data_IF_610756899752
#
_entry.id   IF_610756899752
#
_cell.length_a   1.000
_cell.length_b   1.000
_cell.length_c   1.000
_cell.angle_alpha   90.00
_cell.angle_beta   90.00
_cell.angle_gamma   90.00
#
_symmetry.space_group_name_H-M   'P 1'
#
loop_
_entity.id
_entity.type
_entity.pdbx_description
1 polymer ?
#
# COMPACT_ATOMS: atom_id res chain seq x y z
N UNK A 1 -16.33 -26.71 21.05
CA UNK A 1 -15.16 -26.83 21.57
C UNK A 1 -14.00 -27.53 20.59
N UNK A 2 -13.29 -27.09 20.56
CA UNK A 2 -12.14 -26.97 19.44
C UNK A 2 -12.66 -25.86 18.52
N UNK A 3 -12.09 -24.84 18.33
CA UNK A 3 -10.60 -24.06 18.01
C UNK A 3 -10.27 -22.87 18.94
N UNK A 4 -10.42 -22.87 20.28
CA UNK A 4 -10.18 -21.77 20.78
C UNK A 4 -8.77 -21.36 21.09
N UNK A 5 -7.91 -21.10 20.19
CA UNK A 5 -6.56 -20.86 20.42
C UNK A 5 -5.68 -19.89 19.54
N UNK A 6 -5.95 -18.90 18.71
CA UNK A 6 -5.61 -18.23 18.53
C UNK A 6 -5.99 -16.89 18.82
N UNK A 7 -4.83 -16.59 20.22
CA UNK A 7 -5.38 -15.50 21.01
C UNK A 7 -5.57 -14.35 20.46
N UNK A 8 -6.65 -13.46 21.06
CA UNK A 8 -7.21 -12.17 21.20
C UNK A 8 -5.86 -11.39 20.95
N UNK A 9 -4.19 -11.40 19.81
CA UNK A 9 -3.74 -10.05 19.90
C UNK A 9 -4.52 -8.96 19.96
N UNK A 10 -4.33 -8.11 20.66
CA UNK A 10 -4.60 -6.77 20.55
C UNK A 10 -4.48 -6.28 19.24
N UNK A 11 -4.85 -5.77 18.52
CA UNK A 11 -4.68 -4.99 16.71
C UNK A 11 -3.53 -3.90 17.35
N UNK A 12 -3.64 -3.35 18.32
CA UNK A 12 -2.56 -2.29 18.86
C UNK A 12 -1.43 -2.94 18.94
N UNK A 13 -1.22 -4.25 19.24
CA UNK A 13 0.09 -4.73 19.74
C UNK A 13 0.67 -5.20 18.72
N UNK A 14 0.07 -5.60 17.70
CA UNK A 14 0.27 -5.98 16.10
C UNK A 14 1.07 -4.95 15.55
N UNK A 15 0.24 -4.13 15.29
CA UNK A 15 0.58 -2.32 14.80
C UNK A 15 2.17 -2.20 15.50
N UNK A 16 2.19 -2.12 16.63
CA UNK A 16 3.26 -1.43 17.89
C UNK A 16 4.31 -2.41 16.86
N UNK A 17 4.23 -3.90 17.28
CA UNK A 17 5.33 -4.91 16.97
C UNK A 17 5.62 -4.96 15.68
N UNK A 18 4.91 -4.68 14.57
CA UNK A 18 5.36 -4.33 13.01
C UNK A 18 6.35 -3.31 12.90
N UNK A 19 5.52 -1.89 13.50
CA UNK A 19 6.40 -0.84 13.09
C UNK A 19 7.77 -0.61 13.56
N UNK A 20 7.97 -1.30 15.04
CA UNK A 20 8.95 -1.36 15.92
C UNK A 20 10.15 -2.29 15.28
N UNK A 21 9.89 -3.43 14.93
CA UNK A 21 10.66 -4.55 14.24
C UNK A 21 10.82 -4.38 12.96
N UNK A 22 9.70 -3.28 11.86
CA UNK A 22 10.28 -2.90 10.81
C UNK A 22 11.49 -1.42 10.86
N UNK A 23 11.60 -0.84 11.61
CA UNK A 23 11.93 0.25 11.72
C UNK A 23 13.30 -0.11 12.00
N UNK A 24 13.53 -1.33 13.40
CA UNK A 24 14.52 -1.99 13.44
C UNK A 24 15.39 -2.83 12.61
N UNK A 25 14.80 -3.69 11.79
CA UNK A 25 15.11 -4.38 10.39
C UNK A 25 15.55 -3.00 9.21
N UNK A 26 15.04 -2.14 9.09
CA UNK A 26 15.27 -0.66 8.52
C UNK A 26 17.00 -0.04 9.13
N UNK A 27 17.21 -0.15 9.98
CA UNK A 27 18.74 0.13 10.18
C UNK A 27 19.50 -0.56 10.27
N UNK A 28 19.04 -2.09 10.70
CA UNK A 28 19.91 -3.28 10.23
C UNK A 28 20.18 -3.33 8.37
N UNK A 29 19.57 -2.93 7.97
CA UNK A 29 19.57 -2.48 6.03
C UNK A 29 20.76 -1.63 5.78
N UNK A 30 21.03 -0.54 6.78
CA UNK A 30 21.50 0.89 6.93
C UNK A 30 23.31 -0.10 6.41
N UNK A 31 23.28 -0.96 8.12
CA UNK A 31 24.73 -1.10 8.12
C UNK A 31 25.48 -2.68 7.34
N UNK A 32 24.05 -3.33 6.29
CA UNK A 32 24.63 -4.74 5.89
C UNK A 32 25.86 -4.52 5.46
N UNK A 33 26.74 -5.42 5.77
CA UNK A 33 28.17 -5.74 5.12
C UNK A 33 27.83 -6.11 3.42
N UNK A 34 26.80 -7.02 3.40
CA UNK A 34 27.02 -7.60 2.33
C UNK A 34 25.95 -7.75 1.09
N UNK A 35 25.81 -7.65 -0.04
CA UNK A 35 24.27 -8.07 -1.15
C UNK A 35 23.49 -8.46 0.02
N UNK A 36 24.24 -10.08 -0.26
CA UNK A 36 23.02 -11.01 0.38
C UNK A 36 22.24 -10.76 1.88
N UNK A 37 23.41 -9.92 2.68
CA UNK A 37 22.82 -9.73 4.02
C UNK A 37 21.43 -8.50 3.81
N UNK A 38 21.49 -7.59 3.01
CA UNK A 38 21.04 -6.55 2.91
C UNK A 38 19.69 -7.49 2.15
N UNK A 39 19.48 -8.79 0.97
CA UNK A 39 18.57 -8.83 0.33
C UNK A 39 17.90 -9.90 1.82
N UNK A 40 17.86 -10.04 2.25
CA UNK A 40 17.88 -11.37 3.40
C UNK A 40 16.66 -10.37 4.31
N UNK A 41 17.56 -8.70 5.17
CA UNK A 41 17.03 -8.36 5.51
C UNK A 41 16.00 -7.52 4.40
N UNK A 42 15.51 -7.25 3.76
CA UNK A 42 14.82 -6.42 2.85
C UNK A 42 13.63 -7.54 2.93
N UNK A 43 13.94 -8.86 2.77
CA UNK A 43 12.69 -9.96 2.91
C UNK A 43 12.25 -9.98 3.94
N UNK A 44 12.99 -10.04 5.36
CA UNK A 44 12.60 -9.66 6.39
C UNK A 44 11.22 -8.66 6.92
N UNK A 45 12.08 -7.31 6.60
CA UNK A 45 11.54 -6.48 6.60
C UNK A 45 10.16 -6.01 5.99
N UNK A 46 9.88 -6.88 3.85
CA UNK A 46 8.16 -6.85 3.58
C UNK A 46 7.86 -7.79 4.88
N UNK A 47 8.31 -9.40 5.19
CA UNK A 47 7.04 -9.41 6.15
C UNK A 47 6.91 -8.74 7.36
N UNK A 48 7.65 -7.93 8.13
CA UNK A 48 7.08 -6.81 8.87
C UNK A 48 6.32 -5.53 8.74
N UNK A 49 6.17 -5.50 7.51
CA UNK A 49 5.39 -4.34 7.28
C UNK A 49 3.95 -5.35 6.78
N UNK A 50 4.01 -6.57 5.90
CA UNK A 50 2.92 -7.27 5.19
C UNK A 50 1.29 -7.16 5.88
N UNK A 51 1.39 -7.10 6.94
CA UNK A 51 0.05 -7.37 8.67
C UNK A 51 -0.10 -5.80 8.48
N UNK A 52 0.69 -4.40 8.32
CA UNK A 52 0.50 -3.36 8.75
C UNK A 52 -0.89 -2.49 8.15
N UNK A 53 -0.92 -2.77 7.23
CA UNK A 53 -1.71 -1.57 6.39
C UNK A 53 -3.61 -2.85 6.79
N UNK A 54 -3.52 -3.96 6.55
CA UNK A 54 -4.73 -4.60 6.83
C UNK A 54 -4.82 -4.28 8.19
N UNK A 55 -4.36 -4.61 9.30
CA UNK A 55 -4.20 -4.37 10.91
C UNK A 55 -4.84 -2.83 11.02
N UNK A 56 -4.32 -1.91 10.53
CA UNK A 56 -4.59 -0.14 10.69
C UNK A 56 -5.85 -0.39 10.23
N UNK A 57 -6.04 -0.64 8.59
CA UNK A 57 -7.52 0.01 7.92
C UNK A 57 -8.63 -1.07 9.06
N UNK A 58 -8.65 -1.87 9.50
CA UNK A 58 -9.18 -2.43 10.26
C UNK A 58 -9.38 -1.86 11.92
N UNK A 59 -8.38 -1.53 12.58
CA UNK A 59 -8.54 -1.00 13.45
C UNK A 59 -9.58 0.66 13.39
N UNK A 60 -9.10 1.15 12.03
CA UNK A 60 -9.34 2.52 11.66
C UNK A 60 -11.04 2.48 11.34
N UNK A 61 -12.26 1.33 11.04
CA UNK A 61 -13.06 0.78 10.77
C UNK A 61 -13.61 0.64 12.13
N UNK A 62 -13.23 -0.29 13.18
CA UNK A 62 -13.66 -0.53 14.14
C UNK A 62 -13.44 0.76 15.58
N UNK A 63 -12.61 1.97 15.69
CA UNK A 63 -12.37 2.64 16.40
C UNK A 63 -13.35 4.28 15.60
N UNK A 64 -13.89 4.27 15.05
CA UNK A 64 -14.09 5.49 13.93
C UNK A 64 -15.80 5.81 13.68
N UNK A 65 -16.62 6.95 14.02
CA UNK A 65 -17.75 6.97 13.83
C UNK A 65 -17.96 6.76 12.05
N UNK A 66 -19.09 5.95 11.72
CA UNK A 66 -19.22 5.76 10.14
C UNK A 66 -19.11 6.83 9.45
N UNK A 67 -19.64 8.10 9.87
CA UNK A 67 -19.61 9.36 8.94
C UNK A 67 -18.22 10.20 9.03
N UNK A 68 -17.04 9.64 9.43
CA UNK A 68 -15.36 10.13 9.68
C UNK A 68 -15.29 8.65 9.02
N UNK A 69 -15.24 7.50 8.49
CA UNK A 69 -14.66 6.36 8.01
C UNK A 69 -14.33 6.62 6.96
N UNK A 70 -14.74 7.44 5.40
CA UNK A 70 -14.01 7.92 4.03
C UNK A 70 -13.32 8.71 4.32
N UNK A 71 -13.24 9.90 5.09
CA UNK A 71 -12.59 10.91 5.90
C UNK A 71 -10.70 10.26 6.03
N UNK A 72 -11.18 9.30 7.19
CA UNK A 72 -9.83 8.70 7.70
C UNK A 72 -9.59 8.20 6.80
N UNK A 73 -10.28 7.31 5.97
CA UNK A 73 -9.74 6.42 4.75
C UNK A 73 -8.82 7.03 3.66
N UNK A 74 -10.00 8.10 3.31
CA UNK A 74 -8.75 9.64 2.38
C UNK A 74 -7.48 9.84 3.46
N UNK A 75 -7.16 10.20 5.07
CA UNK A 75 -6.13 10.39 5.07
C UNK A 75 -5.31 9.87 5.36
N UNK A 76 -5.40 8.10 6.12
CA UNK A 76 -5.04 7.09 6.11
C UNK A 76 -4.02 7.20 4.07
N UNK A 77 -4.66 6.71 3.45
CA UNK A 77 -4.10 6.90 2.03
C UNK A 77 -3.68 7.75 1.49
N UNK A 78 -3.91 8.92 1.52
CA UNK A 78 -3.22 10.59 1.39
C UNK A 78 -1.93 10.39 2.13
N UNK A 79 -2.09 10.08 3.33
CA UNK A 79 -1.01 10.16 4.12
C UNK A 79 0.30 9.05 3.73
N UNK A 80 0.09 7.75 3.34
CA UNK A 80 1.11 6.94 3.22
C UNK A 80 1.30 7.15 1.41
N UNK A 81 0.09 8.10 0.69
CA UNK A 81 0.51 8.53 -0.35
C UNK A 81 2.17 9.59 -0.48
N UNK A 82 1.27 10.79 0.29
CA UNK A 82 2.73 11.55 0.81
C UNK A 82 4.09 11.44 1.56
N UNK A 83 3.67 10.59 2.28
CA UNK A 83 4.89 9.40 2.81
C UNK A 83 5.93 9.14 2.03
N UNK A 84 5.33 8.55 0.69
CA UNK A 84 5.80 7.49 -0.17
C UNK A 84 6.67 8.12 -1.16
N UNK A 85 5.96 9.39 -1.49
CA UNK A 85 6.79 10.24 -2.46
C UNK A 85 7.65 11.02 -1.71
N UNK A 86 8.13 11.58 -0.57
CA UNK A 86 8.83 12.66 0.04
C UNK A 86 9.87 11.67 0.79
N UNK A 87 9.42 10.49 0.61
CA UNK A 87 10.63 9.65 1.48
C UNK A 87 11.12 8.96 0.22
N UNK A 88 11.33 9.08 -0.82
CA UNK A 88 11.79 8.86 -1.93
C UNK A 88 12.38 10.33 -2.54
N UNK A 89 11.93 10.93 -2.08
CA UNK A 89 12.76 12.27 -2.57
C UNK A 89 13.66 12.91 -1.62
N UNK A 90 13.40 12.68 -0.47
CA UNK A 90 14.32 12.93 0.68
C UNK A 90 15.40 11.62 0.42
N UNK A 91 15.36 10.52 0.25
CA UNK A 91 16.40 9.59 0.00
C UNK A 91 17.14 9.65 -1.26
N UNK A 92 16.47 10.05 -2.53
CA UNK A 92 17.30 10.23 -3.43
C UNK A 92 18.71 11.34 -3.05
N UNK A 93 17.73 12.12 -2.65
CA UNK A 93 18.51 13.49 -2.50
C UNK A 93 20.25 13.16 -1.67
N UNK A 94 19.42 12.35 -0.25
CA UNK A 94 20.23 11.74 0.82
C UNK A 94 21.80 10.66 0.26
N UNK A 95 21.07 10.15 -1.01
CA UNK A 95 22.13 9.31 -1.77
C UNK A 95 22.80 9.59 -2.70
N UNK A 96 22.41 10.97 -3.37
CA UNK A 96 23.07 11.53 -3.91
C UNK A 96 24.09 12.40 -3.09
N UNK A 97 23.99 12.74 -2.40
CA UNK A 97 24.63 13.59 -1.54
C UNK A 97 26.07 13.18 -0.51
N UNK A 98 25.25 11.61 -0.40
CA UNK A 98 26.43 11.25 0.31
C UNK A 98 26.26 9.33 0.03
N UNK A 99 25.76 8.70 0.33
CA UNK A 99 25.70 7.03 0.28
C UNK A 99 24.30 6.36 0.59
N UNK A 100 24.03 5.63 -0.70
CA UNK A 100 22.60 4.75 -0.42
C UNK A 100 22.39 4.39 1.30
N UNK A 101 23.87 3.84 2.08
CA UNK A 101 23.32 3.80 3.44
C UNK A 101 22.85 4.60 3.88
N UNK A 102 23.14 6.12 3.99
CA UNK A 102 22.88 7.01 4.91
C UNK A 102 21.34 7.22 4.51
N UNK A 103 21.20 7.50 2.91
CA UNK A 103 19.24 7.13 2.45
C UNK A 103 18.69 6.26 3.66
N UNK A 104 19.00 4.75 3.64
CA UNK A 104 18.36 3.89 4.57
C UNK A 104 18.36 4.05 5.55
N UNK A 105 19.23 4.56 6.58
CA UNK A 105 19.43 5.49 7.91
C UNK A 105 17.92 6.36 8.37
N UNK A 106 18.20 7.81 7.17
CA UNK A 106 17.42 8.42 7.32
C UNK A 106 15.88 7.81 7.54
N UNK A 107 15.34 7.08 6.48
CA UNK A 107 14.45 6.38 6.32
C UNK A 107 14.02 5.53 7.55
N UNK A 108 15.07 4.61 7.95
CA UNK A 108 14.70 4.01 9.27
C UNK A 108 14.43 5.45 10.66
N UNK A 109 15.21 6.03 10.75
CA UNK A 109 15.01 6.74 11.82
C UNK A 109 13.61 7.66 11.75
N UNK A 110 13.37 8.01 10.67
CA UNK A 110 12.00 8.53 10.36
C UNK A 110 10.86 7.60 10.88
N UNK A 111 11.18 5.82 10.43
CA UNK A 111 10.06 4.90 10.80
C UNK A 111 10.28 4.66 12.02
N UNK A 112 11.42 4.76 13.09
CA UNK A 112 11.57 4.68 14.59
C UNK A 112 10.68 6.01 15.19
N UNK A 113 11.06 6.90 14.59
CA UNK A 113 10.48 8.15 15.33
C UNK A 113 8.46 7.75 15.03
N UNK A 114 7.90 7.52 13.71
CA UNK A 114 6.53 7.00 13.67
C UNK A 114 6.12 6.09 14.80
N UNK A 115 7.02 5.28 14.93
CA UNK A 115 6.75 3.89 15.76
C UNK A 115 6.83 4.66 17.30
N UNK A 116 7.71 5.37 17.57
CA UNK A 116 6.99 6.01 18.78
C UNK A 116 6.20 7.36 19.03
N UNK A 117 5.44 7.81 18.09
CA UNK A 117 4.51 8.84 18.23
C UNK A 117 3.23 7.87 17.88
N UNK A 118 3.15 6.69 17.49
CA UNK A 118 2.72 5.28 17.15
C UNK A 118 2.15 4.99 19.03
N UNK A 119 2.96 4.76 19.66
CA UNK A 119 3.12 3.62 20.76
C UNK A 119 2.48 5.00 21.63
N UNK A 120 2.91 6.20 21.64
CA UNK A 120 2.09 7.43 22.59
C UNK A 120 1.02 7.99 21.97
N UNK A 121 0.61 8.23 20.55
CA UNK A 121 -0.67 8.66 20.35
C UNK A 121 -1.88 7.83 20.39
N UNK A 122 -1.68 6.37 19.94
CA UNK A 122 -2.81 5.92 19.88
C UNK A 122 -3.64 5.09 20.95
N UNK A 123 -4.80 5.34 21.18
CA UNK A 123 -6.06 5.12 22.44
C UNK A 123 -5.94 3.55 22.25
N UNK A 124 -6.25 2.92 23.46
CA UNK A 124 -6.27 1.44 23.59
C UNK A 124 -7.60 0.77 22.99
N UNK A 125 -8.12 0.24 22.03
CA UNK A 125 -9.49 0.13 21.30
C UNK A 125 -10.10 -0.20 22.01
N UNK A 126 -11.55 0.04 22.33
CA UNK A 126 -12.60 0.09 23.05
C UNK A 126 -14.25 -0.59 22.51
N UNK A 127 -14.30 -0.46 21.12
CA UNK A 127 -15.99 -0.40 20.57
C UNK A 127 -16.05 -1.81 19.89
N UNK A 128 -16.69 -2.60 19.40
CA UNK A 128 -17.14 -3.38 18.55
C UNK A 128 -18.82 -3.35 17.98
N UNK A 129 -18.73 -2.80 16.97
CA UNK A 129 -19.99 -3.26 16.33
C UNK A 129 -19.99 -3.39 14.69
N UNK A 130 -20.10 -4.32 14.34
CA UNK A 130 -20.08 -4.72 12.73
C UNK A 130 -21.31 -4.17 12.26
N UNK A 131 -21.02 -3.22 11.04
CA UNK A 131 -22.36 -2.71 10.00
C UNK A 131 -22.09 -2.26 8.96
N UNK A 132 -22.72 -2.70 7.49
CA UNK A 132 -22.16 -2.56 6.16
C UNK A 132 -22.79 -1.14 5.82
N UNK A 133 -21.13 -0.46 5.19
CA UNK A 133 -20.91 0.45 4.90
C UNK A 133 -21.37 0.64 2.98
N UNK A 134 -21.94 1.61 2.99
CA UNK A 134 -22.83 1.92 1.94
C UNK A 134 -22.06 2.64 1.06
N UNK A 135 -22.08 2.60 -0.41
CA UNK A 135 -23.05 3.28 -1.42
C UNK A 135 -21.71 4.31 -2.15
N UNK A 136 -20.40 3.78 -2.40
CA UNK A 136 -19.82 4.84 -3.31
C UNK A 136 -19.48 4.00 -4.58
N UNK A 137 -19.64 4.36 -5.88
CA UNK A 137 -19.85 2.89 -7.05
C UNK A 137 -18.05 2.16 -7.12
N UNK A 138 -18.03 1.52 -6.55
CA UNK A 138 -16.85 0.93 -6.47
C UNK A 138 -16.47 0.17 -7.53
N UNK A 139 -17.51 0.20 -8.69
CA UNK A 139 -17.65 -0.05 -10.09
C UNK A 139 -17.48 0.37 -11.24
N UNK A 140 -17.73 1.84 -10.84
CA UNK A 140 -17.43 3.09 -11.89
C UNK A 140 -16.04 3.66 -11.84
N UNK A 141 -16.16 4.11 -10.41
CA UNK A 141 -14.19 4.39 -9.77
C UNK A 141 -12.78 3.82 -10.22
N UNK A 142 -13.21 2.60 -10.39
CA UNK A 142 -11.74 1.75 -10.42
C UNK A 142 -11.36 1.18 -12.09
N UNK A 143 -12.36 1.65 -13.00
CA UNK A 143 -11.93 1.67 -14.09
C UNK A 143 -11.40 3.01 -14.68
N UNK A 144 -11.98 4.27 -14.37
CA UNK A 144 -11.10 5.74 -14.31
C UNK A 144 -10.26 5.65 -13.40
N UNK A 145 -9.70 5.40 -12.74
CA UNK A 145 -8.58 4.88 -11.69
C UNK A 145 -7.61 4.49 -12.19
N UNK A 146 -7.80 3.39 -13.13
CA UNK A 146 -7.21 2.81 -14.26
C UNK A 146 -6.65 3.68 -15.07
N UNK A 147 -7.67 4.46 -16.19
CA UNK A 147 -7.38 5.54 -16.89
C UNK A 147 -6.62 6.36 -16.68
N UNK A 148 -6.80 6.93 -15.19
CA UNK A 148 -5.73 7.96 -15.08
C UNK A 148 -4.29 7.23 -14.43
N UNK A 149 -4.04 6.14 -13.83
CA UNK A 149 -2.76 5.22 -13.98
C UNK A 149 -1.86 5.30 -15.42
N UNK A 150 -2.82 4.82 -16.39
CA UNK A 150 -2.26 4.72 -17.79
C UNK A 150 -1.49 6.11 -18.56
N UNK A 151 -2.65 7.66 -18.25
CA UNK A 151 -2.24 8.46 -18.88
C UNK A 151 -1.38 8.56 -18.20
N UNK A 152 -1.27 8.82 -16.33
CA UNK A 152 0.12 9.55 -16.21
C UNK A 152 1.27 9.15 -16.83
N UNK A 153 1.88 8.40 -16.56
CA UNK A 153 2.90 7.96 -17.43
C UNK A 153 3.34 9.03 -18.68
N UNK A 154 2.40 8.31 -19.79
CA UNK A 154 2.35 9.10 -20.95
C UNK A 154 2.67 10.53 -21.08
N UNK A 155 2.15 11.36 -20.02
CA UNK A 155 2.29 12.41 -19.98
C UNK A 155 3.89 12.91 -19.07
N UNK A 156 4.70 11.76 -18.68
CA UNK A 156 6.12 12.50 -18.88
C UNK A 156 7.04 11.72 -19.85
N UNK A 157 6.37 11.55 -20.94
CA UNK A 157 7.05 11.42 -21.97
C UNK A 157 8.62 12.81 -22.43
N UNK A 158 7.11 14.20 -22.86
CA UNK A 158 7.18 15.09 -22.92
C UNK A 158 8.58 15.76 -22.08
N UNK A 159 9.51 16.64 -22.47
CA UNK A 159 10.73 17.03 -21.74
C UNK A 159 10.31 17.97 -20.99
N UNK A 160 9.39 18.47 -21.08
CA UNK A 160 9.00 19.37 -20.27
C UNK A 160 8.49 19.18 -18.80
N UNK A 161 9.11 19.63 -18.25
CA UNK A 161 9.20 19.48 -16.09
C UNK A 161 8.26 19.93 -15.80
N UNK A 162 6.88 21.28 -16.32
CA UNK A 162 5.86 20.93 -15.80
C UNK A 162 4.96 19.95 -15.82
N UNK A 163 4.71 19.70 -17.50
CA UNK A 163 4.10 18.51 -17.67
C UNK A 163 4.51 17.04 -17.13
N UNK A 164 5.57 16.95 -16.86
CA UNK A 164 6.59 15.82 -16.16
C UNK A 164 5.64 15.41 -15.11
N UNK A 165 5.78 16.94 -14.11
CA UNK A 165 5.47 16.96 -12.58
C UNK A 165 3.51 16.65 -12.23
N UNK A 166 2.98 16.94 -13.53
CA UNK A 166 1.63 17.17 -13.74
C UNK A 166 1.03 15.63 -14.04
N UNK A 167 2.10 15.00 -14.61
CA UNK A 167 1.81 13.10 -15.53
C UNK A 167 1.88 12.69 -14.14
N UNK A 168 2.95 12.88 -13.05
CA UNK A 168 3.46 12.12 -11.92
C UNK A 168 2.25 12.38 -11.23
N UNK A 169 1.77 13.49 -11.14
CA UNK A 169 0.57 13.48 -10.38
C UNK A 169 -0.80 13.04 -10.52
N UNK A 170 -0.63 13.07 -11.89
CA UNK A 170 -1.54 12.14 -12.11
C UNK A 170 -1.94 10.79 -12.67
N UNK A 171 -0.29 10.55 -12.71
CA UNK A 171 -0.03 9.18 -12.27
C UNK A 171 -1.09 8.47 -10.92
N UNK A 172 -0.20 9.40 -10.16
CA UNK A 172 -0.15 9.10 -8.49
C UNK A 172 -1.78 9.03 -8.05
N UNK A 173 -2.62 10.33 -8.34
CA UNK A 173 -3.69 10.32 -8.58
C UNK A 173 -4.81 9.11 -8.67
N UNK A 174 -4.34 8.89 -10.10
CA UNK A 174 -5.35 6.83 -10.57
C UNK A 174 -4.44 5.71 -9.78
N UNK A 175 -3.61 5.67 -9.36
CA UNK A 175 -2.89 4.26 -8.36
C UNK A 175 -3.39 4.85 -7.21
N UNK A 176 -4.00 5.53 -6.34
CA UNK A 176 -4.36 5.77 -4.95
C UNK A 176 -5.75 5.70 -5.21
N UNK A 177 -6.25 5.42 -6.58
CA UNK A 177 -8.04 5.70 -6.27
C UNK A 177 -8.30 3.93 -6.51
N UNK A 178 -7.25 3.32 -7.69
CA UNK A 178 -7.31 2.11 -8.05
C UNK A 178 -7.07 1.46 -6.62
N UNK A 179 -5.60 1.78 -6.19
CA UNK A 179 -5.28 0.66 -4.86
C UNK A 179 -5.95 0.84 -3.63
N UNK A 180 -6.59 2.12 -3.53
CA UNK A 180 -7.51 2.65 -2.14
C UNK A 180 -9.13 1.49 -2.56
N UNK A 181 -9.54 1.43 -3.68
CA UNK A 181 -11.06 0.95 -4.11
C UNK A 181 -10.54 -0.64 -3.87
N UNK A 182 -9.41 -1.59 -4.53
CA UNK A 182 -9.33 -2.71 -4.53
C UNK A 182 -8.80 -3.15 -3.09
N UNK A 183 -8.31 -2.21 -2.08
CA UNK A 183 -7.65 -2.84 -1.14
C UNK A 183 -9.08 -2.42 0.33
N UNK A 184 -9.91 -1.90 -0.05
CA UNK A 184 -11.36 -1.63 0.66
C UNK A 184 -12.27 -2.79 0.17
N UNK A 185 -12.23 -3.15 -1.36
CA UNK A 185 -13.23 -4.17 -1.91
C UNK A 185 -12.82 -5.79 -1.98
N UNK A 186 -11.99 -6.07 -1.76
CA UNK A 186 -11.48 -7.81 -1.81
C UNK A 186 -11.93 -7.93 -0.19
N UNK A 187 -11.49 -7.13 0.99
CA UNK A 187 -12.07 -8.52 1.97
C UNK A 187 -13.12 -7.53 2.52
N UNK A 188 -13.99 -6.88 1.97
CA UNK A 188 -15.67 -6.68 2.24
C UNK A 188 -16.33 -7.53 1.41
N UNK A 189 -16.01 -8.18 -0.16
CA UNK A 189 -16.37 -9.08 -0.97
C UNK A 189 -16.12 -10.59 -0.52
N UNK A 190 -14.77 -10.97 0.02
CA UNK A 190 -14.43 -12.15 1.15
C UNK A 190 -15.38 -12.56 2.22
N UNK A 191 -15.24 -11.47 2.76
CA UNK A 191 -16.48 -11.79 4.22
C UNK A 191 -17.98 -11.95 3.75
N UNK A 192 -18.69 -11.27 2.50
CA UNK A 192 -19.64 -11.83 2.01
C UNK A 192 -19.80 -12.89 1.16
N UNK A 193 -18.53 -13.99 0.72
CA UNK A 193 -18.44 -15.10 0.56
C UNK A 193 -17.93 -16.31 1.55
N UNK A 194 -17.45 -15.80 2.45
CA UNK A 194 -17.78 -16.83 4.06
C UNK A 194 -16.29 -16.86 3.99
N UNK A 195 -15.38 -15.99 3.67
CA UNK A 195 -13.99 -16.00 3.95
C UNK A 195 -13.31 -14.65 4.81
N UNK A 196 -12.67 -15.16 6.00
CA UNK A 196 -12.06 -13.95 7.08
C UNK A 196 -11.53 -12.85 6.15
N UNK A 197 -11.99 -11.29 6.82
CA UNK A 197 -12.20 -10.21 5.94
C UNK A 197 -10.10 -10.02 6.21
N UNK A 198 -9.74 -10.14 6.89
CA UNK A 198 -8.40 -9.69 7.71
C UNK A 198 -7.76 -11.02 6.67
N UNK A 199 -7.72 -12.26 6.40
CA UNK A 199 -7.03 -13.21 5.84
C UNK A 199 -6.92 -12.52 4.08
N UNK A 200 -8.09 -11.98 3.87
CA UNK A 200 -8.47 -11.59 2.23
C UNK A 200 -7.68 -10.34 2.24
N UNK A 201 -7.31 -9.69 3.17
CA UNK A 201 -6.69 -7.95 3.18
C UNK A 201 -5.24 -8.90 2.94
N UNK A 202 -4.66 -9.45 3.91
CA UNK A 202 -3.49 -9.85 3.99
C UNK A 202 -3.08 -10.21 2.48
N UNK A 203 -3.54 -11.18 2.51
CA UNK A 203 -3.50 -11.81 0.62
C UNK A 203 -3.22 -10.93 -0.52
N UNK A 204 -4.02 -9.65 -0.44
CA UNK A 204 -4.18 -8.69 -1.00
C UNK A 204 -2.97 -7.78 -0.96
N UNK A 205 -2.55 -7.36 0.27
CA UNK A 205 -1.30 -6.87 0.48
C UNK A 205 -0.04 -7.75 0.18
N UNK A 206 0.07 -8.59 0.81
CA UNK A 206 1.37 -9.16 0.28
C UNK A 206 1.33 -9.70 -1.78
N UNK A 207 -0.24 -10.01 -2.34
CA UNK A 207 0.28 -10.16 -3.78
C UNK A 207 0.72 -8.62 -3.67
N UNK A 208 0.17 -7.19 -3.63
CA UNK A 208 0.63 -5.91 -3.87
C UNK A 208 2.39 -6.24 -3.99
N UNK A 209 2.90 -6.34 -2.95
CA UNK A 209 4.37 -5.85 -2.43
C UNK A 209 4.93 -6.97 -3.67
N UNK A 210 4.33 -8.56 -3.49
CA UNK A 210 5.05 -9.31 -4.33
C UNK A 210 5.33 -8.90 -5.78
N UNK A 211 4.22 -8.94 -5.76
CA UNK A 211 3.82 -8.26 -7.21
C UNK A 211 4.90 -6.63 -7.75
N UNK A 212 4.81 -5.89 -6.62
CA UNK A 212 5.89 -4.57 -6.73
C UNK A 212 7.23 -5.26 -6.77
N UNK A 213 7.41 -6.09 -6.44
CA UNK A 213 9.28 -6.85 -6.26
C UNK A 213 9.70 -7.08 -7.82
N UNK A 214 8.81 -8.17 -7.91
CA UNK A 214 8.97 -8.87 -9.48
C UNK A 214 9.06 -7.55 -10.41
N UNK A 215 7.69 -6.87 -10.90
CA UNK A 215 7.58 -6.15 -11.47
C UNK A 215 8.29 -4.52 -11.87
N UNK A 216 8.44 -4.11 -10.47
CA UNK A 216 9.84 -3.39 -9.98
C UNK A 216 11.41 -3.30 -10.57
N UNK A 217 11.45 -4.64 -10.27
CA UNK A 217 12.61 -5.17 -11.29
C UNK A 217 12.89 -5.41 -12.50
N UNK A 218 11.85 -5.40 -13.42
CA UNK A 218 11.20 -4.89 -14.62
C UNK A 218 11.39 -3.77 -15.10
N UNK A 219 10.64 -2.93 -14.32
CA UNK A 219 11.11 -1.26 -14.94
C UNK A 219 12.37 -1.16 -14.96
N UNK A 220 13.78 -1.69 -14.18
CA UNK A 220 14.60 -1.36 -14.09
C UNK A 220 15.49 -1.89 -15.32
N UNK A 221 15.25 -3.42 -15.81
CA UNK A 221 15.53 -3.69 -17.30
C UNK A 221 14.66 -3.13 -18.17
N UNK A 222 13.69 -2.43 -18.35
CA UNK A 222 12.93 -1.18 -19.26
C UNK A 222 13.73 -0.45 -19.13
N UNK A 223 14.37 -0.14 -18.14
CA UNK A 223 15.08 1.46 -18.59
C UNK A 223 16.49 1.00 -19.21
N UNK A 224 17.61 -0.47 -18.95
CA UNK A 224 18.42 -0.25 -19.62
C UNK A 224 18.56 -1.00 -21.35
N UNK A 225 17.14 -1.52 -21.39
CA UNK A 225 16.74 -1.39 -22.57
C UNK A 225 16.33 -0.44 -23.69
N UNK A 226 15.64 0.67 -23.24
CA UNK A 226 15.26 1.71 -23.77
C UNK A 226 14.79 3.16 -23.28
N UNK A 227 15.31 2.84 -21.90
CA UNK A 227 15.56 3.95 -21.17
C UNK A 227 14.16 4.33 -20.70
N UNK A 228 13.69 6.10 -20.46
CA UNK A 228 12.35 6.44 -19.69
C UNK A 228 11.70 6.27 -20.48
N UNK A 229 11.17 6.04 -21.90
CA UNK A 229 10.37 5.85 -22.58
C UNK A 229 9.39 4.19 -22.55
N UNK A 230 10.71 3.19 -22.44
CA UNK A 230 10.02 1.92 -22.21
C UNK A 230 9.44 1.25 -20.59
N UNK A 231 10.42 2.37 -20.17
CA UNK A 231 9.28 2.06 -18.63
C UNK A 231 7.95 2.81 -18.64
N UNK A 232 8.04 4.22 -19.09
CA UNK A 232 6.59 4.04 -19.61
C UNK A 232 5.65 3.24 -20.29
N UNK A 233 6.14 2.88 -21.40
CA UNK A 233 5.61 1.74 -21.91
C UNK A 233 4.85 0.77 -21.23
N UNK A 234 6.00 -0.26 -20.20
CA UNK A 234 5.96 -1.01 -19.36
C UNK A 234 4.57 -0.55 -18.27
N UNK A 235 4.75 0.20 -17.89
CA UNK A 235 3.57 0.69 -16.89
C UNK A 235 2.66 1.23 -17.65
N UNK A 236 2.20 1.80 -18.76
CA UNK A 236 1.41 1.70 -19.25
C UNK A 236 0.23 0.41 -19.29
N UNK A 237 1.17 -0.81 -20.19
CA UNK A 237 0.45 -1.92 -20.38
C UNK A 237 0.34 -2.80 -19.09
N UNK A 238 0.73 -2.56 -17.84
CA UNK A 238 0.27 -3.19 -16.29
C UNK A 238 -1.46 -1.96 -16.16
N UNK A 239 -1.12 -1.11 -16.14
CA UNK A 239 -2.27 0.19 -16.42
C UNK A 239 -3.51 -0.45 -16.72
N UNK A 240 -3.14 -0.94 -18.29
CA UNK A 240 -4.14 -1.11 -18.91
C UNK A 240 -5.05 -2.65 -19.19
N UNK A 241 -3.63 -4.05 -18.34
CA UNK A 241 -4.29 -5.06 -18.18
C UNK A 241 -5.09 -4.67 -16.88
N UNK A 242 -4.81 -3.95 -15.80
CA UNK A 242 -5.51 -3.48 -14.92
C UNK A 242 -6.79 -3.06 -15.23
N UNK A 243 -6.77 -2.34 -15.83
CA UNK A 243 -8.27 -1.65 -16.41
C UNK A 243 -8.94 -2.75 -17.11
N UNK A 244 -8.54 -3.55 -18.06
CA UNK A 244 -9.28 -4.45 -18.80
C UNK A 244 -10.05 -5.46 -17.31
N UNK A 245 -9.36 -6.26 -17.07
CA UNK A 245 -9.12 -7.11 -15.49
C UNK A 245 -10.09 -6.44 -14.58
N UNK A 246 -10.29 -5.00 -14.12
CA UNK A 246 -11.33 -3.96 -13.62
C UNK A 246 -12.91 -4.08 -14.00
N UNK A 247 -12.73 -3.75 -15.94
CA UNK A 247 -14.07 -3.98 -16.53
C UNK A 247 -14.74 -5.32 -16.49
N UNK A 248 -14.02 -6.33 -16.44
CA UNK A 248 -14.28 -7.45 -16.58
C UNK A 248 -15.52 -7.75 -14.78
N UNK A 249 -14.70 -7.41 -13.34
CA UNK A 249 -14.96 -7.32 -12.36
C UNK A 249 -16.64 -7.02 -12.56
N UNK A 250 -16.83 -5.87 -13.57
CA UNK A 250 -18.46 -5.20 -13.55
C UNK A 250 -19.44 -6.08 -13.84
N UNK A 251 -18.95 -7.82 -14.38
CA UNK A 251 -19.59 -8.91 -14.21
C UNK A 251 -20.02 -9.86 -13.29
N UNK A 252 -19.21 -9.51 -12.11
CA UNK A 252 -19.11 -10.62 -11.02
C UNK A 252 -20.37 -10.10 -10.47
N UNK A 253 -21.41 -11.41 -10.26
CA UNK A 253 -22.04 -10.63 -8.96
C UNK A 253 -22.11 -10.35 -8.37
N UNK A 254 -22.86 -9.42 -7.61
CA UNK A 254 -22.60 -8.86 -6.12
C UNK A 254 -23.45 -9.77 -5.03
N UNK A 255 -22.56 -10.27 -3.71
CA UNK A 255 -22.70 -11.57 -2.96
C UNK A 255 -23.07 -10.42 -2.13
N UNK A 256 -24.61 -10.62 -1.80
CA UNK A 256 -25.59 -10.30 -0.55
C UNK A 256 -25.00 -10.94 0.93
N UNK A 257 -24.84 -10.14 1.86
CA UNK A 257 -24.38 -10.58 2.73
C UNK A 257 -25.14 -11.73 3.55
N UNK A 258 -24.68 -12.90 3.98
CA UNK A 258 -25.64 -13.92 4.04
C UNK A 258 -26.27 -13.65 5.49
N UNK A 259 -27.46 -13.68 5.45
CA UNK A 259 -28.44 -13.11 6.33
C UNK A 259 -28.27 -14.26 7.72
N UNK A 260 -28.11 -14.03 8.57
CA UNK A 260 -27.66 -14.93 10.21
C UNK A 260 -28.30 -14.10 11.31
#
# INVERSE_FOLDING_TARGET
>A
MYAAGVAKVRRTRLIHLSLALSALVGLACAVAPTWHVLLGLRLVQGITLAGLPAVATAYLREELHADTHARAAGLYIGGTALGGMAGRLVTGWVAEAYTWRWALAAVALVGVARAVVVAVLLPKSRHFVPRPADRYGRRAVMPFGCVLTAVGPLLTLPGNLPVMVAGLAVMTAGFFCVHGVAGGWVPVRAHAGGVPAGQAASLYLFAYYAGSSVFGSLAGTAWSLGGWPAVVALASVFAGISGVLAMNLRRVPALEPAVR
#
